data_IF_900046269322
#
_entry.id   IF_900046269322
#
_cell.length_a   1.000
_cell.length_b   1.000
_cell.length_c   1.000
_cell.angle_alpha   90.00
_cell.angle_beta   90.00
_cell.angle_gamma   90.00
#
_symmetry.space_group_name_H-M   'P 1'
#
loop_
_entity.id
_entity.type
_entity.pdbx_description
1 polymer ?
#
# COMPACT_ATOMS: atom_id res chain seq x y z
N UNK A 1 7.88 15.14 11.05
CA UNK A 1 7.92 14.83 9.89
C UNK A 1 6.52 15.59 9.61
N UNK A 2 6.38 16.29 8.34
CA UNK A 2 4.92 17.21 7.82
C UNK A 2 4.35 15.90 6.69
N UNK A 3 3.18 15.98 7.56
CA UNK A 3 2.12 14.80 6.47
C UNK A 3 1.44 15.74 5.80
N UNK A 4 1.41 15.45 4.43
CA UNK A 4 0.33 16.03 3.70
C UNK A 4 -1.34 15.81 4.41
N UNK A 5 -2.02 16.81 4.10
CA UNK A 5 -3.71 17.22 4.87
C UNK A 5 -4.39 15.75 4.14
N UNK A 6 -3.50 14.96 2.89
CA UNK A 6 -5.00 14.33 2.28
C UNK A 6 -3.10 13.32 2.30
N UNK A 7 -3.61 11.83 2.31
CA UNK A 7 -2.49 10.61 1.76
C UNK A 7 -3.43 9.51 1.01
N UNK A 8 -4.01 9.24 0.07
CA UNK A 8 -4.61 8.17 -0.83
C UNK A 8 -3.40 7.08 -0.71
N UNK A 9 -4.32 5.88 -0.20
CA UNK A 9 -4.20 4.80 -0.28
C UNK A 9 -4.50 4.37 -1.74
N UNK A 10 -3.73 3.77 -2.81
CA UNK A 10 -4.27 3.11 -4.39
C UNK A 10 -3.81 1.75 -3.91
N UNK A 11 -4.85 1.05 -4.21
CA UNK A 11 -4.81 -0.43 -4.96
C UNK A 11 -4.41 -0.50 -6.29
N UNK A 12 -3.31 -1.51 -5.79
CA UNK A 12 -2.31 -1.89 -7.16
C UNK A 12 -2.59 -3.21 -7.50
N UNK A 13 -2.12 -3.77 -8.45
CA UNK A 13 -2.12 -5.11 -8.63
C UNK A 13 -0.73 -5.73 -8.69
N UNK A 14 0.06 -4.90 -8.63
CA UNK A 14 2.02 -5.44 -8.66
C UNK A 14 2.82 -4.00 -7.87
N UNK A 15 2.60 -4.45 -6.72
CA UNK A 15 3.56 -3.47 -5.94
C UNK A 15 4.87 -2.90 -6.20
N UNK A 16 5.32 -3.82 -7.02
CA UNK A 16 6.82 -3.76 -7.36
C UNK A 16 7.29 -3.06 -8.39
N UNK A 17 6.08 -3.46 -9.70
CA UNK A 17 5.90 -2.74 -10.78
C UNK A 17 5.47 -1.40 -10.78
N UNK A 18 4.45 -1.04 -9.58
CA UNK A 18 3.81 -0.04 -9.37
C UNK A 18 5.25 1.48 -8.71
N UNK A 19 5.74 0.89 -7.77
CA UNK A 19 6.98 1.60 -6.87
C UNK A 19 8.25 1.79 -8.16
N UNK A 20 8.19 1.13 -9.12
CA UNK A 20 9.02 1.60 -10.28
C UNK A 20 8.43 2.56 -11.13
N UNK A 21 7.24 2.48 -11.40
CA UNK A 21 6.82 3.29 -12.34
C UNK A 21 6.96 4.46 -11.60
N UNK A 22 6.50 4.85 -10.19
CA UNK A 22 6.81 6.18 -9.48
C UNK A 22 7.97 6.47 -9.06
N UNK A 23 8.64 5.53 -8.43
CA UNK A 23 9.76 6.14 -8.52
C UNK A 23 10.84 6.45 -9.72
N UNK A 24 10.95 5.69 -10.60
CA UNK A 24 12.04 6.19 -11.40
C UNK A 24 11.22 6.98 -12.84
N UNK A 25 9.78 6.85 -12.58
CA UNK A 25 9.31 7.69 -13.98
C UNK A 25 8.44 9.15 -13.31
N UNK A 26 8.14 9.08 -12.07
CA UNK A 26 7.40 9.83 -12.01
C UNK A 26 8.38 10.86 -10.47
N UNK A 27 9.79 10.20 -10.05
CA UNK A 27 10.93 10.97 -9.23
C UNK A 27 10.30 10.82 -7.83
N UNK A 28 9.29 10.34 -6.94
CA UNK A 28 9.23 9.91 -5.81
C UNK A 28 10.29 9.26 -5.40
N UNK A 29 10.34 8.91 -4.13
CA UNK A 29 11.24 8.43 -3.02
C UNK A 29 10.18 7.23 -2.26
N UNK A 30 10.85 6.26 -1.76
CA UNK A 30 10.55 5.20 -1.06
C UNK A 30 10.40 5.80 0.23
N UNK A 31 9.61 6.28 1.03
CA UNK A 31 10.11 6.47 2.01
C UNK A 31 9.69 5.28 3.05
N UNK A 32 9.01 4.27 2.95
CA UNK A 32 8.68 3.36 3.91
C UNK A 32 8.11 1.77 3.04
N UNK A 33 8.83 0.53 3.20
CA UNK A 33 8.12 -0.56 2.38
C UNK A 33 7.72 -1.77 3.38
N UNK A 34 6.85 -2.50 3.07
CA UNK A 34 6.67 -3.31 4.22
C UNK A 34 6.48 -4.67 2.70
N UNK A 35 8.07 -5.05 1.98
CA UNK A 35 7.64 -6.14 0.84
C UNK A 35 6.94 -7.33 0.25
N UNK A 36 6.99 -8.10 1.77
CA UNK A 36 6.14 -9.23 1.84
C UNK A 36 4.38 -9.30 2.09
N UNK A 37 4.23 -7.77 2.24
CA UNK A 37 3.14 -7.19 2.23
C UNK A 37 2.44 -6.81 0.71
N UNK A 38 3.00 -6.53 -0.47
CA UNK A 38 2.94 -5.38 -1.25
C UNK A 38 2.97 -4.25 -1.03
N UNK A 39 3.62 -3.54 0.09
CA UNK A 39 3.09 -2.09 0.86
C UNK A 39 3.77 -1.11 0.43
N UNK A 40 4.12 0.09 0.32
CA UNK A 40 4.59 0.94 -0.10
C UNK A 40 3.81 2.38 0.20
N UNK A 41 4.58 2.80 0.66
CA UNK A 41 4.71 4.74 1.21
C UNK A 41 5.46 5.41 0.59
N UNK A 42 4.97 6.51 -0.01
CA UNK A 42 6.00 7.13 -1.15
C UNK A 42 5.83 8.68 -0.91
N UNK A 43 6.54 9.13 -1.27
CA UNK A 43 6.77 10.81 -1.05
C UNK A 43 7.70 11.35 -2.25
N UNK A 44 7.40 12.87 -2.89
CA UNK A 44 7.76 13.58 -3.65
C UNK A 44 7.72 15.02 -3.40
N UNK A 45 8.04 16.10 -3.21
CA UNK A 45 7.91 17.40 -2.96
C UNK A 45 6.13 17.64 -1.84
N UNK A 46 6.67 16.93 -0.76
CA UNK A 46 5.63 17.23 -0.02
C UNK A 46 4.39 16.51 -0.42
N UNK A 47 4.19 16.02 -1.58
CA UNK A 47 3.05 14.91 -1.92
C UNK A 47 3.39 13.43 -1.24
N UNK A 48 2.27 13.07 -1.09
CA UNK A 48 2.97 11.53 -0.17
C UNK A 48 0.92 10.69 -0.32
N UNK A 49 2.00 9.07 -0.86
CA UNK A 49 0.72 8.16 -1.40
C UNK A 49 1.37 6.96 -0.18
N UNK A 50 0.15 5.86 -0.50
CA UNK A 50 0.42 4.05 -0.47
C UNK A 50 0.47 3.95 -1.19
N UNK A 51 0.76 3.17 -1.58
CA UNK A 51 0.70 1.98 -2.62
C UNK A 51 0.38 0.67 -1.72
N UNK A 52 -0.85 -0.10 -1.95
CA UNK A 52 -1.22 -1.42 -1.40
C UNK A 52 -1.33 -2.44 -2.57
N UNK A 53 -0.96 -3.85 -2.47
CA UNK A 53 -1.29 -4.56 -3.17
C UNK A 53 -3.06 -5.01 -3.30
N UNK A 54 -3.17 -5.42 -4.32
CA UNK A 54 -4.70 -6.11 -4.17
C UNK A 54 -4.42 -6.99 -4.29
N UNK A 55 -6.00 -8.40 -3.87
CA UNK A 55 -5.24 -9.93 -3.83
C UNK A 55 -5.67 -10.54 -2.41
N UNK A 56 -5.57 -9.80 -1.11
CA UNK A 56 -5.92 -10.08 0.29
C UNK A 56 -6.96 -9.40 0.55
N UNK A 57 -7.97 -10.61 1.23
CA UNK A 57 -9.31 -9.66 2.26
C UNK A 57 -9.20 -9.66 3.22
N UNK A 58 -9.12 -8.45 4.03
CA UNK A 58 -9.30 -7.94 5.50
C UNK A 58 -10.58 -7.27 5.85
N UNK A 59 -10.86 -7.70 7.03
CA UNK A 59 -11.28 -6.88 7.78
C UNK A 59 -10.78 -7.22 9.07
N UNK A 60 -11.35 -6.02 10.05
CA UNK A 60 -10.68 -5.20 11.61
C UNK A 60 -11.79 -5.39 12.51
N UNK A 61 -11.72 -6.10 13.24
CA UNK A 61 -12.55 -6.63 14.58
C UNK A 61 -12.11 -5.78 16.11
N UNK A 62 -12.92 -5.56 17.26
CA UNK A 62 -12.49 -5.71 18.39
C UNK A 62 -12.56 -6.53 19.04
N UNK A 63 -11.89 -6.88 19.56
CA UNK A 63 -11.79 -7.76 21.52
C UNK A 63 -12.55 -7.10 22.38
N UNK A 64 -12.74 -7.71 23.65
CA UNK A 64 -13.81 -7.50 24.60
C UNK A 64 -12.20 -6.48 25.44
N UNK A 65 -11.63 -6.50 25.27
CA UNK A 65 -10.11 -5.81 25.83
C UNK A 65 -9.58 -4.32 25.03
N UNK A 66 -10.00 -4.41 23.98
CA UNK A 66 -10.43 -3.38 22.67
C UNK A 66 -8.82 -3.41 22.06
N UNK A 67 -8.34 -4.71 22.05
CA UNK A 67 -7.26 -4.83 20.80
C UNK A 67 -8.27 -4.78 19.60
N UNK A 68 -7.08 -4.34 18.81
CA UNK A 68 -7.95 -4.49 17.34
C UNK A 68 -6.99 -5.75 16.86
N UNK A 69 -7.58 -6.97 16.39
CA UNK A 69 -7.26 -8.28 15.30
C UNK A 69 -7.53 -7.42 13.68
N UNK A 70 -6.53 -7.69 13.19
CA UNK A 70 -6.71 -7.56 11.96
C UNK A 70 -6.55 -9.13 11.02
N UNK A 71 -7.57 -9.51 10.63
CA UNK A 71 -7.84 -10.53 10.11
C UNK A 71 -7.62 -10.87 8.23
N UNK A 72 -6.74 -11.72 7.67
CA UNK A 72 -6.41 -11.96 6.49
C UNK A 72 -6.47 -12.66 5.88
N UNK A 73 -6.53 -12.75 4.63
CA UNK A 73 -6.97 -13.88 3.87
C UNK A 73 -6.09 -13.60 2.50
N UNK A 74 -4.82 -14.32 1.59
CA UNK A 74 -4.59 -14.35 0.78
C UNK A 74 -5.78 -15.07 -0.63
N UNK A 75 -6.90 -14.14 -1.12
CA UNK A 75 -7.27 -14.40 -2.28
C UNK A 75 -7.02 -14.51 -3.45
N UNK A 76 -5.62 -14.74 -3.88
CA UNK A 76 -4.79 -14.73 -4.97
C UNK A 76 -4.78 -13.80 -5.79
N UNK A 77 -3.89 -13.63 -7.11
CA UNK A 77 -3.73 -12.65 -7.80
C UNK A 77 -4.43 -12.79 -9.21
N UNK A 78 -5.19 -11.61 -9.27
CA UNK A 78 -6.15 -11.25 -11.11
C UNK A 78 -4.99 -11.40 -11.64
N UNK A 79 -4.26 -11.58 -12.65
CA UNK A 79 -3.75 -11.60 -13.81
C UNK A 79 -4.23 -10.44 -14.30
N UNK A 80 -3.59 -9.58 -14.59
CA UNK A 80 -4.50 -8.39 -15.41
C UNK A 80 -3.59 -8.67 -17.03
N UNK A 81 -4.31 -8.69 -17.48
CA UNK A 81 -4.05 -8.89 -19.05
C UNK A 81 -4.09 -7.74 -19.75
N UNK A 82 -3.36 -7.05 -20.09
CA UNK A 82 -2.41 -6.07 -21.30
C UNK A 82 -2.93 -6.13 -22.51
#
# INVERSE_FOLDING_TARGET
MNYATLIPELAVTDCEKSIIFYRDTLGFNVAYERKDEGFAFLEHDGAQLMLDEIGHRQFIGTDPDGYLLRFYEEIGIRKCTF
#
